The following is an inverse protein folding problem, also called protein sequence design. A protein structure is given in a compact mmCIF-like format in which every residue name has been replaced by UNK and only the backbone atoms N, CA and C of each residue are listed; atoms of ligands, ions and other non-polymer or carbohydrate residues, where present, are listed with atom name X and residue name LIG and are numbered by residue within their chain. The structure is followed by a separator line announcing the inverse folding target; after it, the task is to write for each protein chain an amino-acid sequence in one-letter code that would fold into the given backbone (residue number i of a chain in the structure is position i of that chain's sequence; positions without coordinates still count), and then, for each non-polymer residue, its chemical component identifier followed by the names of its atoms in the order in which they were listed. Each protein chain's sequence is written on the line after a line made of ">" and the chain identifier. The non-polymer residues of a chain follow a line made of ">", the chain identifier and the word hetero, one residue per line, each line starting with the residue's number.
data_IF_472340451274
#
_entry.id   IF_472340451274
#
_cell.length_a   1.000
_cell.length_b   1.000
_cell.length_c   1.000
_cell.angle_alpha   90.00
_cell.angle_beta   90.00
_cell.angle_gamma   90.00
#
_symmetry.space_group_name_H-M   'P 1'
#
loop_
_entity.id
_entity.type
_entity.pdbx_description
1 polymer ?
#
# COMPACT_ATOMS: atom_id res chain seq x y z
N UNK A 1 30.17 21.78 -26.00
CA UNK A 1 30.08 20.22 -25.42
C UNK A 1 29.07 19.74 -24.75
N UNK A 2 29.17 19.25 -24.61
CA UNK A 2 27.83 17.58 -23.88
C UNK A 2 26.67 18.50 -23.46
N UNK A 3 25.05 18.02 -23.61
CA UNK A 3 24.80 16.81 -22.78
C UNK A 3 23.48 16.55 -23.39
N UNK A 4 23.61 15.40 -23.77
CA UNK A 4 22.36 14.57 -24.46
C UNK A 4 20.90 14.41 -23.16
N UNK A 5 19.69 14.76 -24.28
CA UNK A 5 18.92 14.44 -24.24
C UNK A 5 18.20 13.25 -23.71
N UNK A 6 18.56 12.74 -22.43
CA UNK A 6 18.33 11.37 -22.26
C UNK A 6 16.49 11.32 -22.69
N UNK A 7 16.39 11.04 -23.91
CA UNK A 7 15.14 10.62 -24.03
C UNK A 7 14.90 9.67 -23.51
N UNK A 8 14.15 9.09 -22.34
CA UNK A 8 14.11 7.87 -21.47
C UNK A 8 13.27 6.71 -22.60
N UNK A 9 14.23 5.71 -23.14
CA UNK A 9 13.91 4.60 -23.79
C UNK A 9 12.53 3.98 -23.32
N UNK A 10 11.46 4.04 -23.43
CA UNK A 10 10.12 3.15 -23.45
C UNK A 10 11.05 1.90 -23.71
N UNK A 11 11.02 0.92 -22.82
CA UNK A 11 11.40 -0.19 -23.45
C UNK A 11 10.41 -1.16 -24.09
N UNK A 12 10.56 -0.92 -25.31
CA UNK A 12 9.18 -1.39 -26.21
C UNK A 12 9.35 -2.73 -26.74
N UNK A 13 9.79 -3.35 -25.55
CA UNK A 13 9.65 -5.02 -26.20
C UNK A 13 8.21 -5.48 -26.49
N UNK A 14 7.56 -5.26 -27.66
CA UNK A 14 6.49 -5.72 -28.46
C UNK A 14 6.79 -5.41 -29.57
N UNK A 15 7.86 -5.99 -30.34
CA UNK A 15 7.17 -5.64 -31.64
C UNK A 15 5.96 -7.05 -32.23
N UNK A 16 5.45 -6.69 -33.15
CA UNK A 16 3.99 -7.68 -33.97
C UNK A 16 4.70 -9.11 -33.63
N UNK A 17 3.32 -9.51 -33.04
CA UNK A 17 3.57 -10.64 -32.66
C UNK A 17 4.28 -11.68 -33.74
N UNK A 18 5.66 -12.80 -33.20
CA UNK A 18 5.99 -13.39 -34.03
C UNK A 18 5.08 -14.54 -35.01
N UNK A 19 5.36 -15.03 -36.51
CA UNK A 19 4.48 -16.17 -36.72
C UNK A 19 4.44 -17.50 -35.80
N UNK A 20 5.86 -17.98 -35.34
CA UNK A 20 6.18 -18.81 -34.23
C UNK A 20 5.19 -18.67 -33.01
N UNK A 21 4.78 -17.45 -32.50
CA UNK A 21 3.73 -16.97 -31.74
C UNK A 21 2.47 -17.04 -31.56
N UNK A 22 2.05 -17.01 -33.22
CA UNK A 22 0.46 -17.32 -33.36
C UNK A 22 0.47 -18.95 -34.25
N UNK A 23 1.37 -19.31 -34.88
CA UNK A 23 1.22 -20.56 -34.59
C UNK A 23 0.93 -21.36 -33.17
N UNK A 24 1.94 -20.70 -31.92
CA UNK A 24 1.83 -21.99 -30.81
C UNK A 24 0.51 -21.37 -29.99
N UNK A 25 -0.39 -20.28 -30.53
CA UNK A 25 -1.55 -20.08 -30.20
C UNK A 25 -2.82 -20.30 -30.66
N UNK A 26 -2.82 -20.73 -32.15
CA UNK A 26 -3.49 -21.40 -32.89
C UNK A 26 -3.68 -23.01 -32.28
N UNK A 27 -1.84 -23.50 -31.94
CA UNK A 27 -2.29 -24.97 -32.08
C UNK A 27 -2.63 -25.25 -30.11
N UNK A 28 -2.48 -24.55 -29.62
CA UNK A 28 -3.22 -24.85 -28.04
C UNK A 28 -4.67 -24.17 -28.01
N UNK A 29 -5.65 -23.32 -29.18
CA UNK A 29 -6.90 -23.17 -29.23
C UNK A 29 -7.45 -24.72 -29.76
N UNK A 30 -6.57 -25.79 -30.87
CA UNK A 30 -7.02 -26.56 -31.13
C UNK A 30 -6.80 -27.51 -30.71
N UNK A 31 -6.06 -27.74 -29.41
CA UNK A 31 -6.11 -28.59 -28.47
C UNK A 31 -7.21 -28.27 -27.29
N UNK A 32 -7.30 -26.97 -26.71
CA UNK A 32 -8.50 -26.73 -25.38
C UNK A 32 -9.75 -26.10 -26.09
N UNK A 33 -9.50 -25.66 -26.68
CA UNK A 33 -10.63 -24.58 -27.38
C UNK A 33 -11.16 -23.47 -26.96
N UNK A 34 -10.21 -22.90 -26.16
CA UNK A 34 -10.41 -21.91 -25.71
C UNK A 34 -8.67 -20.76 -25.71
N UNK A 35 -8.99 -19.58 -25.29
CA UNK A 35 -8.24 -18.47 -25.28
C UNK A 35 -8.29 -17.66 -24.09
N UNK A 36 -8.65 -18.59 -22.92
CA UNK A 36 -8.69 -18.11 -21.92
C UNK A 36 -7.32 -17.84 -21.21
N UNK A 37 -6.87 -16.49 -20.69
CA UNK A 37 -5.98 -15.83 -20.33
C UNK A 37 -5.64 -16.55 -18.82
N UNK A 38 -4.61 -17.89 -18.75
CA UNK A 38 -4.55 -17.97 -17.85
C UNK A 38 -3.62 -16.98 -16.58
N UNK A 39 -4.07 -16.93 -15.35
CA UNK A 39 -3.56 -16.33 -14.33
C UNK A 39 -2.23 -16.60 -14.96
N UNK A 40 -1.51 -15.31 -14.84
CA UNK A 40 0.00 -15.45 -14.86
C UNK A 40 0.54 -15.92 -13.75
N UNK A 41 1.66 -16.41 -14.09
CA UNK A 41 2.97 -16.19 -12.42
C UNK A 41 3.18 -15.27 -11.61
N UNK A 42 2.16 -14.76 -11.22
CA UNK A 42 2.29 -13.15 -10.54
C UNK A 42 2.54 -13.29 -9.16
N UNK A 43 2.34 -12.21 -8.29
CA UNK A 43 2.73 -12.39 -7.35
C UNK A 43 1.92 -13.29 -6.24
N UNK A 44 2.34 -13.78 -5.44
CA UNK A 44 1.55 -14.44 -4.11
C UNK A 44 0.57 -13.23 -3.46
N UNK A 45 -0.98 -13.47 -3.71
CA UNK A 45 -1.86 -12.85 -2.75
C UNK A 45 -1.29 -12.43 -1.72
N UNK A 46 -1.58 -11.52 -0.89
CA UNK A 46 -1.22 -11.15 0.99
C UNK A 46 -2.42 -12.28 1.34
N UNK A 47 -1.80 -12.99 2.27
CA UNK A 47 -2.97 -13.83 2.83
C UNK A 47 -3.76 -12.89 3.47
N UNK A 48 -5.22 -13.11 3.76
CA UNK A 48 -5.93 -12.37 4.89
C UNK A 48 -5.51 -12.42 6.18
N UNK A 49 -5.34 -12.98 6.72
CA UNK A 49 -5.15 -13.39 7.70
C UNK A 49 -3.63 -12.34 8.58
N UNK A 50 -2.80 -12.25 7.63
CA UNK A 50 -1.48 -11.55 7.99
C UNK A 50 -1.73 -9.83 7.59
N UNK A 51 -3.25 -9.85 7.13
CA UNK A 51 -3.40 -8.29 7.02
C UNK A 51 -4.36 -7.97 8.69
N UNK A 52 -4.83 -8.94 9.03
CA UNK A 52 -5.67 -8.52 10.08
C UNK A 52 -4.68 -8.47 11.45
N UNK A 53 -3.29 -9.48 11.23
CA UNK A 53 -2.51 -9.41 12.42
C UNK A 53 -2.01 -8.37 12.20
N UNK A 54 -1.32 -7.59 11.17
CA UNK A 54 -0.36 -6.07 10.77
C UNK A 54 -1.80 -5.38 11.55
N UNK A 55 -2.85 -5.57 11.17
CA UNK A 55 -4.27 -4.23 12.11
C UNK A 55 -4.13 -4.49 13.74
N UNK A 56 -3.81 -5.34 14.40
CA UNK A 56 -4.19 -5.61 15.60
C UNK A 56 -2.86 -4.77 15.95
N UNK A 57 -1.75 -5.73 15.55
CA UNK A 57 -0.54 -5.32 16.10
C UNK A 57 -0.30 -3.59 15.56
N UNK A 58 -0.82 -2.84 15.03
CA UNK A 58 -0.91 -1.58 14.54
C UNK A 58 -1.82 -0.42 15.43
N UNK A 59 -3.11 -1.33 15.78
CA UNK A 59 -3.83 -0.84 16.85
C UNK A 59 -3.33 -0.47 18.18
N UNK A 60 -2.68 -1.86 18.61
CA UNK A 60 -1.94 -2.11 20.47
C UNK A 60 -0.48 -1.16 20.23
N UNK A 61 -0.24 -1.09 18.87
CA UNK A 61 1.18 -0.08 18.96
C UNK A 61 0.71 0.98 19.13
N UNK A 62 -0.56 1.51 18.47
CA UNK A 62 -0.75 2.87 18.76
C UNK A 62 -1.54 3.40 19.74
N UNK A 63 -2.29 2.53 20.70
CA UNK A 63 -2.84 2.50 21.83
C UNK A 63 -1.52 2.53 23.23
N UNK A 64 -0.41 2.17 23.15
CA UNK A 64 0.42 2.49 24.01
C UNK A 64 1.16 3.71 24.44
N UNK A 65 1.75 3.61 25.69
CA UNK A 65 2.10 5.46 25.88
C UNK A 65 3.06 6.13 25.23
N UNK A 66 3.64 5.71 24.39
CA UNK A 66 4.39 6.56 22.95
C UNK A 66 3.91 6.84 21.98
N UNK A 67 2.88 6.26 21.72
CA UNK A 67 1.59 7.15 20.57
C UNK A 67 2.12 6.65 19.17
N UNK A 68 3.41 5.87 18.94
CA UNK A 68 4.02 5.75 17.55
C UNK A 68 3.94 4.42 17.22
N UNK A 69 3.28 3.81 16.53
CA UNK A 69 3.76 2.24 15.75
C UNK A 69 4.78 2.67 14.71
N UNK A 70 5.29 1.99 14.53
CA UNK A 70 6.52 1.89 12.98
C UNK A 70 6.46 0.41 12.50
N UNK A 71 6.46 0.54 11.24
CA UNK A 71 6.28 -0.65 10.58
C UNK A 71 7.51 -1.70 10.57
N UNK A 72 8.82 -1.18 11.25
CA UNK A 72 9.67 -2.44 11.93
C UNK A 72 9.45 -2.72 13.26
N UNK A 73 8.59 -1.97 14.17
CA UNK A 73 8.17 -2.36 15.70
C UNK A 73 7.54 -3.63 15.10
N UNK A 74 6.01 -3.11 14.26
CA UNK A 74 5.21 -4.07 14.07
C UNK A 74 5.45 -6.03 12.86
N UNK A 75 7.07 -5.76 12.69
CA UNK A 75 7.43 -6.35 11.77
C UNK A 75 8.45 -7.25 13.12
N UNK A 76 8.61 -7.00 13.86
CA UNK A 76 10.03 -7.53 14.85
C UNK A 76 8.32 -8.49 15.93
N UNK A 77 7.17 -7.78 15.97
CA UNK A 77 6.28 -7.91 16.67
C UNK A 77 5.65 -9.76 16.09
N UNK A 78 5.33 -9.26 15.25
CA UNK A 78 5.07 -10.47 14.11
C UNK A 78 5.94 -11.18 13.53
N UNK A 79 6.97 -11.50 13.38
CA UNK A 79 8.48 -11.90 12.85
C UNK A 79 8.04 -11.75 11.50
N UNK A 80 7.60 -10.76 10.60
CA UNK A 80 7.24 -10.32 9.54
C UNK A 80 8.33 -9.56 8.63
N UNK A 81 8.81 -9.68 7.54
CA UNK A 81 9.70 -9.01 6.66
C UNK A 81 9.37 -7.75 6.68
N UNK A 82 9.65 -6.63 6.99
CA UNK A 82 9.66 -4.93 6.98
C UNK A 82 8.35 -4.41 5.48
N UNK A 83 9.07 -5.15 4.40
CA UNK A 83 8.29 -5.01 3.02
C UNK A 83 7.06 -5.41 3.19
N UNK A 84 6.60 -6.76 4.16
CA UNK A 84 5.50 -6.85 3.65
C UNK A 84 4.44 -6.01 4.79
N UNK A 85 4.84 -5.88 5.72
CA UNK A 85 3.95 -4.56 7.02
C UNK A 85 4.00 -3.42 6.12
N UNK A 86 4.88 -2.54 5.38
CA UNK A 86 4.92 -1.69 4.61
C UNK A 86 3.74 -1.93 3.51
N UNK A 87 3.46 -3.09 2.59
CA UNK A 87 2.74 -3.13 1.92
C UNK A 87 1.20 -3.30 2.19
N UNK A 88 0.81 -3.51 3.54
CA UNK A 88 -0.33 -3.59 4.01
C UNK A 88 -1.14 -2.63 4.53
N UNK A 89 -0.04 -2.15 5.31
CA UNK A 89 -0.40 -0.71 6.12
C UNK A 89 -0.64 0.56 4.71
N UNK A 90 0.18 0.31 3.41
CA UNK A 90 -0.18 1.20 2.55
C UNK A 90 -1.15 0.93 1.65
N UNK A 91 -0.99 -0.53 0.90
CA UNK A 91 -2.27 -0.87 -0.11
C UNK A 91 -3.58 -1.32 0.39
N UNK A 92 -3.12 -1.64 1.54
CA UNK A 92 -5.12 -2.49 2.39
C UNK A 92 -5.13 -1.27 3.51
N UNK A 93 -4.67 -0.94 3.91
CA UNK A 93 -4.64 -0.19 5.39
C UNK A 93 -5.14 1.37 5.03
N UNK A 94 -4.46 1.55 4.16
CA UNK A 94 -4.47 3.12 3.36
C UNK A 94 -3.56 4.00 4.69
N UNK A 95 -2.77 3.63 5.52
CA UNK A 95 -1.83 4.09 6.91
C UNK A 95 -0.52 4.65 5.87
N UNK A 96 -1.01 6.17 5.59
CA UNK A 96 -0.01 6.87 4.61
C UNK A 96 0.90 7.85 5.62
N UNK A 97 2.21 8.32 5.54
CA UNK A 97 3.00 8.71 6.61
C UNK A 97 2.49 10.20 6.67
N UNK A 98 1.60 10.88 5.56
CA UNK A 98 1.31 12.25 5.28
C UNK A 98 -0.08 12.74 5.16
N UNK A 99 -0.97 11.34 5.67
CA UNK A 99 -2.42 11.44 6.11
C UNK A 99 -2.99 11.59 7.64
N UNK A 100 -2.98 12.45 8.26
CA UNK A 100 -3.30 13.01 9.57
C UNK A 100 -4.17 12.09 9.75
N UNK A 101 -4.06 10.76 9.72
CA UNK A 101 -5.21 10.14 10.30
C UNK A 101 -5.22 10.42 12.11
N UNK A 102 -6.69 11.10 12.18
CA UNK A 102 -7.44 11.16 13.99
C UNK A 102 -7.01 10.36 14.29
N UNK A 103 -6.18 9.88 15.10
CA UNK A 103 -5.56 8.98 16.18
C UNK A 103 -6.14 9.41 17.28
N UNK A 104 -6.34 10.40 17.75
CA UNK A 104 -7.19 10.99 19.05
C UNK A 104 -8.80 10.72 18.58
N UNK A 105 -9.23 10.08 19.16
CA UNK A 105 -10.91 9.98 19.38
C UNK A 105 -11.53 11.59 20.60
N UNK A 106 -12.00 12.92 19.85
CA UNK A 106 -12.32 13.68 19.93
C UNK A 106 -13.73 13.64 21.09
N UNK A 107 -13.28 13.29 22.53
CA UNK A 107 -14.42 13.05 23.24
C UNK A 107 -15.24 14.20 23.74
N UNK A 108 -16.93 14.39 23.08
CA UNK A 108 -17.56 15.27 23.34
C UNK A 108 -17.41 16.67 24.65
N UNK A 109 -16.99 15.76 25.64
CA UNK A 109 -16.35 17.01 26.70
C UNK A 109 -15.04 17.70 26.46
N UNK A 110 -14.56 17.67 25.71
CA UNK A 110 -13.38 18.36 25.07
C UNK A 110 -13.83 19.38 24.20
N UNK A 111 -14.82 19.65 23.39
CA UNK A 111 -14.94 20.03 22.11
C UNK A 111 -15.36 21.98 23.42
N UNK A 112 -15.98 22.23 24.56
CA UNK A 112 -15.61 23.26 25.20
C UNK A 112 -14.42 23.26 25.09
N UNK A 113 -13.40 22.64 25.84
CA UNK A 113 -12.31 23.32 26.44
C UNK A 113 -11.33 23.61 25.09
N UNK A 114 -11.89 23.24 23.70
CA UNK A 114 -10.45 23.60 22.62
C UNK A 114 -11.59 24.81 22.10
N UNK A 115 -12.64 24.88 22.04
CA UNK A 115 -13.69 26.49 21.87
C UNK A 115 -13.12 27.64 22.32
N UNK A 116 -13.13 27.15 23.89
CA UNK A 116 -12.07 28.18 24.86
C UNK A 116 -10.98 28.58 24.42
N UNK A 117 -10.32 27.39 24.56
CA UNK A 117 -9.12 27.78 23.82
C UNK A 117 -8.56 28.76 22.10
N UNK A 118 -9.29 28.28 21.58
CA UNK A 118 -9.58 29.10 19.89
C UNK A 118 -10.36 30.40 20.36
N UNK A 119 -10.27 30.58 21.31
CA UNK A 119 -11.48 31.90 21.20
C UNK A 119 -10.15 32.75 22.29
N UNK A 120 -9.76 32.58 22.66
CA UNK A 120 -8.80 33.42 23.90
C UNK A 120 -7.78 33.24 22.83
N UNK A 121 -6.97 32.99 21.87
CA UNK A 121 -5.76 32.60 21.12
C UNK A 121 -6.83 34.26 20.15
N UNK A 122 -8.05 33.66 19.47
CA UNK A 122 -8.10 35.02 18.40
C UNK A 122 -8.60 36.47 18.81
N UNK A 123 -9.19 36.33 20.28
CA UNK A 123 -8.76 37.74 21.07
C UNK A 123 -7.54 37.78 21.49
N UNK A 124 -6.54 38.04 20.91
CA UNK A 124 -5.32 38.11 21.33
C UNK A 124 -4.35 38.44 19.88
N UNK A 125 -5.32 38.14 18.69
CA UNK A 125 -5.09 38.61 17.29
C UNK A 125 -5.09 40.12 17.13
#
# INVERSE_FOLDING_TARGET
>A
MYRNSRYDSVRSGSGPMTAFGLKKMIDKFEESGSFHVKCGRGRKAITSTSMEDVATALQEASSSALGTSSARGISRTLNMPVSTVRKILRNILQCYPFKITNIQELVAADLPKRKAYALQFLARM
#
